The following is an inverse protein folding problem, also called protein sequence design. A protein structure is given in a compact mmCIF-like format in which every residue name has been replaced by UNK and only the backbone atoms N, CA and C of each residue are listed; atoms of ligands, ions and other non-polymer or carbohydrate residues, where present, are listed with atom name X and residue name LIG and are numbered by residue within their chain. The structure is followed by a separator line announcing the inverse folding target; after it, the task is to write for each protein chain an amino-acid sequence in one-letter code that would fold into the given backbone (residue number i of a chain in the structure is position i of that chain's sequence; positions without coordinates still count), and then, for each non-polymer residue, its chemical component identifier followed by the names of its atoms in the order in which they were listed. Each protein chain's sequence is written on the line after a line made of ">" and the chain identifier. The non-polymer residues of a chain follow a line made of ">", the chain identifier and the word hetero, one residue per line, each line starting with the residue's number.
data_IF_326217022620
#
_entry.id   IF_326217022620
#
_cell.length_a   1.000
_cell.length_b   1.000
_cell.length_c   1.000
_cell.angle_alpha   90.00
_cell.angle_beta   90.00
_cell.angle_gamma   90.00
#
_symmetry.space_group_name_H-M   'P 1'
#
loop_
_entity.id
_entity.type
_entity.pdbx_description
1 polymer ?
#
# COMPACT_ATOMS: atom_id res chain seq x y z
N UNK A 1 2.29 -10.52 13.07
CA UNK A 1 2.69 -11.44 11.80
C UNK A 1 1.98 -12.62 10.75
N UNK A 2 0.77 -13.24 11.63
CA UNK A 2 0.24 -14.09 11.67
C UNK A 2 -1.00 -13.50 10.49
N UNK A 3 -1.33 -11.92 11.24
CA UNK A 3 -2.56 -10.93 10.73
C UNK A 3 -2.20 -11.29 9.50
N UNK A 4 -0.87 -10.07 8.66
CA UNK A 4 -0.62 -9.97 7.62
C UNK A 4 -0.62 -11.43 6.66
N UNK A 5 -0.10 -12.66 7.23
CA UNK A 5 -0.18 -13.76 6.66
C UNK A 5 -1.04 -13.47 5.86
N UNK A 6 -2.03 -14.27 7.12
CA UNK A 6 -3.96 -14.25 6.88
C UNK A 6 -4.31 -13.41 6.17
N UNK A 7 -4.55 -11.96 6.11
CA UNK A 7 -4.93 -11.15 5.03
C UNK A 7 -4.23 -11.02 3.93
N UNK A 8 -2.90 -10.66 3.56
CA UNK A 8 -2.03 -10.79 2.32
C UNK A 8 -2.95 -11.99 1.40
N UNK A 9 -3.03 -12.96 2.16
CA UNK A 9 -3.46 -14.18 1.44
C UNK A 9 -4.85 -14.42 1.24
N UNK A 10 -5.74 -13.68 1.70
CA UNK A 10 -7.38 -14.10 1.41
C UNK A 10 -7.77 -12.89 0.37
N UNK A 11 -6.73 -11.68 0.05
CA UNK A 11 -6.39 -10.37 -0.46
C UNK A 11 -6.28 -11.36 -1.75
N UNK A 12 -5.17 -12.27 -1.91
CA UNK A 12 -4.83 -13.12 -3.18
C UNK A 12 -6.05 -14.15 -3.55
N UNK A 13 -6.60 -14.38 -2.44
CA UNK A 13 -7.80 -15.43 -3.30
C UNK A 13 -9.44 -14.67 -3.56
N UNK A 14 -9.36 -13.79 -3.22
CA UNK A 14 -10.54 -12.56 -3.77
C UNK A 14 -10.05 -12.39 -4.40
N UNK A 15 -8.90 -12.55 -5.86
CA UNK A 15 -8.19 -11.76 -6.92
C UNK A 15 -7.94 -10.29 -6.30
N UNK A 16 -7.69 -9.82 -5.49
CA UNK A 16 -7.44 -8.39 -5.08
C UNK A 16 -5.50 -8.29 -5.08
N UNK A 17 -5.26 -7.09 -5.70
CA UNK A 17 -3.92 -7.04 -6.23
C UNK A 17 -2.98 -6.99 -4.57
N UNK A 18 -2.25 -7.47 -4.17
CA UNK A 18 -1.65 -7.72 -2.99
C UNK A 18 -0.30 -8.49 -3.00
N UNK A 19 1.05 -7.90 -2.20
CA UNK A 19 1.63 -8.72 -1.55
C UNK A 19 1.41 -9.77 -1.05
N UNK A 20 2.38 -11.03 -1.32
CA UNK A 20 2.01 -12.08 -0.82
C UNK A 20 3.12 -12.73 0.18
N UNK A 21 2.64 -13.53 1.33
CA UNK A 21 3.47 -14.21 2.63
C UNK A 21 4.23 -15.27 2.15
N UNK A 22 5.37 -15.66 1.79
CA UNK A 22 5.86 -16.87 1.77
C UNK A 22 5.82 -17.85 3.15
N UNK A 23 6.50 -16.92 4.32
CA UNK A 23 6.48 -17.89 5.33
C UNK A 23 6.66 -16.87 6.72
N UNK A 24 6.39 -17.18 7.54
CA UNK A 24 6.42 -17.01 8.96
C UNK A 24 7.49 -17.77 9.77
N UNK A 25 8.37 -16.92 10.51
CA UNK A 25 9.13 -18.24 10.84
C UNK A 25 9.25 -17.53 12.71
N UNK A 26 9.46 -17.78 13.59
CA UNK A 26 9.84 -17.76 15.15
C UNK A 26 11.07 -17.41 15.16
N UNK A 27 11.34 -16.60 15.71
CA UNK A 27 12.96 -15.66 16.08
C UNK A 27 13.54 -16.39 17.31
N UNK A 28 12.36 -16.58 18.06
CA UNK A 28 13.12 -17.43 19.57
C UNK A 28 13.49 -16.36 20.29
N UNK A 29 13.31 -15.16 20.08
CA UNK A 29 13.54 -14.13 21.23
C UNK A 29 12.30 -13.58 21.58
N UNK A 30 12.05 -13.09 22.62
CA UNK A 30 10.54 -12.47 23.22
C UNK A 30 11.27 -10.84 22.65
N UNK A 31 10.07 -10.38 22.15
CA UNK A 31 9.92 -8.67 22.08
C UNK A 31 8.71 -8.07 22.74
N UNK A 32 9.19 -7.27 23.35
CA UNK A 32 8.19 -5.57 24.13
C UNK A 32 7.20 -4.96 23.25
N UNK A 33 5.85 -5.25 23.75
CA UNK A 33 4.77 -4.34 23.22
C UNK A 33 4.38 -3.89 24.46
N UNK A 34 2.99 -3.94 24.70
CA UNK A 34 1.98 -3.53 25.67
C UNK A 34 2.26 -4.87 26.82
N UNK A 35 2.72 -5.96 26.16
CA UNK A 35 3.08 -7.31 26.85
C UNK A 35 4.35 -7.86 26.01
N UNK A 36 4.99 -8.96 26.76
CA UNK A 36 5.73 -9.70 25.89
C UNK A 36 5.34 -10.79 25.05
N UNK A 37 5.78 -10.93 23.77
CA UNK A 37 5.16 -11.78 22.53
C UNK A 37 6.21 -12.36 21.94
N UNK A 38 6.07 -13.00 21.38
CA UNK A 38 6.44 -14.53 20.79
C UNK A 38 7.44 -13.03 19.52
N UNK A 39 8.66 -13.51 19.15
CA UNK A 39 9.44 -12.57 18.10
C UNK A 39 8.93 -13.42 16.75
N UNK A 40 8.62 -12.81 15.75
CA UNK A 40 8.45 -13.53 14.38
C UNK A 40 9.12 -12.44 13.26
N UNK A 41 9.41 -13.11 11.94
CA UNK A 41 10.14 -12.55 10.84
C UNK A 41 8.98 -13.23 9.82
N UNK A 42 8.12 -12.10 9.08
CA UNK A 42 7.30 -12.60 7.52
C UNK A 42 8.21 -12.45 6.59
N UNK A 43 8.40 -13.25 5.72
CA UNK A 43 9.16 -13.40 4.42
C UNK A 43 7.91 -12.68 3.52
N UNK A 44 7.55 -11.54 2.70
CA UNK A 44 7.21 -10.97 2.41
C UNK A 44 7.79 -10.69 0.42
N UNK A 45 6.62 -11.57 -0.47
CA UNK A 45 7.04 -11.13 -1.91
C UNK A 45 6.41 -10.35 -2.66
N UNK A 46 6.95 -9.18 -3.45
CA UNK A 46 5.96 -8.42 -3.60
C UNK A 46 6.59 -7.97 -5.35
N UNK A 47 5.46 -7.85 -6.16
CA UNK A 47 6.13 -7.00 -7.60
C UNK A 47 7.21 -5.48 -7.52
N UNK A 48 7.15 -5.00 -6.15
CA UNK A 48 7.70 -3.93 -5.84
C UNK A 48 7.69 -3.54 -4.11
N UNK A 49 8.52 -2.90 -4.13
CA UNK A 49 8.16 -2.21 -2.76
C UNK A 49 8.68 -0.61 -3.10
N UNK A 50 8.40 -0.09 -4.18
CA UNK A 50 8.68 1.53 -4.57
C UNK A 50 6.77 2.02 -3.82
N UNK A 51 7.35 3.03 -3.19
CA UNK A 51 5.89 3.77 -3.10
C UNK A 51 5.97 4.65 -3.23
N UNK A 52 4.96 5.59 -3.18
CA UNK A 52 4.55 6.92 -3.17
C UNK A 52 5.55 7.62 -2.57
N UNK A 53 5.51 7.29 -1.12
CA UNK A 53 6.61 8.19 0.13
C UNK A 53 8.23 7.86 -0.65
N UNK A 54 8.50 6.69 -1.26
CA UNK A 54 9.88 6.93 -1.95
C UNK A 54 10.05 7.71 -3.05
N UNK A 55 9.03 8.30 -4.08
CA UNK A 55 9.02 9.88 -4.67
C UNK A 55 9.31 10.79 -4.20
N UNK A 56 8.31 10.98 -2.84
CA UNK A 56 8.00 11.79 -2.14
C UNK A 56 9.27 12.21 -1.60
N UNK A 57 10.54 10.91 -0.77
CA UNK A 57 11.30 10.74 -0.55
C UNK A 57 12.96 11.78 -1.51
N UNK A 58 12.86 10.79 -2.22
CA UNK A 58 13.36 11.60 -3.43
C UNK A 58 13.40 13.05 -3.77
N UNK A 59 12.35 13.42 -4.05
CA UNK A 59 11.80 14.62 -4.65
C UNK A 59 12.41 15.62 -3.20
N UNK A 60 12.87 15.64 -2.21
CA UNK A 60 12.92 16.01 -1.12
C UNK A 60 14.28 16.12 -1.14
N UNK A 61 15.24 15.29 -1.85
CA UNK A 61 16.82 15.64 -2.01
C UNK A 61 16.77 16.68 -2.86
N UNK A 62 16.13 17.81 -3.93
CA UNK A 62 16.14 18.53 -4.84
C UNK A 62 17.06 17.84 -5.80
N UNK A 63 17.77 16.43 -6.44
CA UNK A 63 18.13 15.85 -7.08
C UNK A 63 17.25 15.47 -8.22
N UNK A 64 17.13 16.22 -9.14
CA UNK A 64 16.23 15.89 -10.47
C UNK A 64 16.87 14.69 -11.21
N UNK A 65 18.33 14.59 -11.11
CA UNK A 65 18.81 13.18 -12.02
C UNK A 65 18.22 11.72 -10.90
N UNK A 66 18.13 12.24 -9.58
CA UNK A 66 18.23 10.81 -8.88
C UNK A 66 16.65 10.79 -9.33
N UNK A 67 15.75 11.47 -8.93
CA UNK A 67 14.29 11.41 -9.39
C UNK A 67 13.67 10.76 -10.67
N UNK A 68 14.73 10.82 -11.79
CA UNK A 68 14.66 10.61 -13.33
C UNK A 68 15.13 9.21 -12.87
N UNK A 69 16.04 8.75 -12.22
CA UNK A 69 16.14 7.46 -12.70
C UNK A 69 15.34 6.32 -11.88
N UNK A 70 14.88 6.89 -10.39
CA UNK A 70 13.65 6.13 -9.91
C UNK A 70 12.51 6.08 -11.07
N UNK A 71 12.21 7.02 -11.83
CA UNK A 71 11.11 6.85 -12.30
C UNK A 71 11.22 5.79 -13.84
N UNK A 72 12.53 6.32 -14.13
CA UNK A 72 12.90 5.52 -15.47
C UNK A 72 12.53 3.96 -14.76
N UNK A 73 13.29 3.52 -13.57
CA UNK A 73 13.87 2.09 -13.26
C UNK A 73 12.10 1.82 -12.91
N UNK A 74 11.25 3.10 -12.53
CA UNK A 74 9.82 2.19 -12.38
C UNK A 74 9.11 2.19 -13.59
N UNK A 75 8.89 3.05 -14.59
CA UNK A 75 8.51 3.06 -15.88
C UNK A 75 9.20 1.62 -16.38
N UNK A 76 10.37 1.17 -16.68
CA UNK A 76 10.82 -0.35 -17.40
C UNK A 76 10.86 -1.18 -16.52
N UNK A 77 10.01 -1.59 -15.30
CA UNK A 77 9.39 -3.03 -14.83
C UNK A 77 7.98 -2.82 -14.05
N UNK A 78 7.47 -1.59 -13.90
CA UNK A 78 5.54 -1.84 -13.99
C UNK A 78 4.81 -1.10 -15.24
N UNK A 79 5.34 0.03 -15.87
CA UNK A 79 4.96 0.76 -16.75
C UNK A 79 5.41 0.72 -18.15
N UNK A 80 5.54 0.09 -18.60
CA UNK A 80 6.82 -0.32 -19.97
C UNK A 80 5.99 0.45 -20.96
N UNK A 81 4.47 0.18 -20.92
CA UNK A 81 4.03 1.10 -22.08
C UNK A 81 3.99 2.52 -21.82
N UNK A 82 4.67 3.54 -20.86
CA UNK A 82 4.72 4.41 -20.60
C UNK A 82 6.00 5.36 -21.71
N UNK A 83 6.95 4.39 -22.04
CA UNK A 83 7.99 4.81 -22.97
C UNK A 83 7.38 5.17 -24.53
N UNK A 84 6.59 4.89 -24.93
CA UNK A 84 5.56 5.38 -25.74
C UNK A 84 4.96 6.58 -26.01
N UNK A 85 5.02 6.78 -24.85
CA UNK A 85 3.83 8.42 -24.85
C UNK A 85 4.84 9.44 -25.00
N UNK A 86 4.53 10.32 -25.44
CA UNK A 86 5.01 11.88 -25.91
C UNK A 86 5.60 12.52 -24.49
N UNK A 87 4.63 12.27 -23.35
CA UNK A 87 5.59 12.63 -21.78
C UNK A 87 4.88 11.00 -21.47
N UNK A 88 6.31 10.67 -20.67
CA UNK A 88 6.67 9.04 -20.39
C UNK A 88 6.33 9.23 -18.76
N UNK A 89 6.94 10.63 -18.42
CA UNK A 89 6.59 10.70 -16.90
C UNK A 89 5.12 11.01 -16.58
N UNK A 90 4.21 11.57 -17.13
CA UNK A 90 2.78 11.84 -17.00
C UNK A 90 2.17 11.25 -17.27
N UNK A 91 2.59 10.18 -17.97
CA UNK A 91 2.13 8.55 -18.27
C UNK A 91 2.12 8.06 -17.16
N UNK A 92 3.40 7.77 -16.45
CA UNK A 92 3.94 7.09 -15.27
C UNK A 92 2.86 7.64 -14.12
N UNK A 93 2.62 8.92 -13.94
CA UNK A 93 1.81 9.55 -12.87
C UNK A 93 0.20 9.09 -13.21
N UNK A 94 -0.09 8.80 -14.02
CA UNK A 94 -1.69 8.79 -14.94
C UNK A 94 -2.03 7.12 -14.85
N UNK A 95 -0.85 6.25 -14.76
CA UNK A 95 -0.82 4.58 -14.70
C UNK A 95 -1.21 4.21 -13.39
N UNK A 96 -0.08 4.90 -12.30
CA UNK A 96 -0.01 4.74 -11.04
C UNK A 96 -1.42 5.44 -10.37
N UNK A 97 -2.07 6.51 -10.39
CA UNK A 97 -3.00 6.69 -10.12
C UNK A 97 -4.31 6.23 -10.57
N UNK A 98 -4.66 5.56 -12.03
CA UNK A 98 -5.85 4.37 -12.50
C UNK A 98 -5.46 3.11 -11.59
N UNK A 99 -4.41 2.77 -11.26
CA UNK A 99 -3.78 1.61 -10.94
C UNK A 99 -4.54 1.66 -8.84
N UNK A 100 -4.53 2.29 -8.56
CA UNK A 100 -4.34 2.94 -7.01
C UNK A 100 -6.10 2.75 -6.94
N UNK A 101 -7.19 3.85 -7.69
CA UNK A 101 -8.00 3.96 -7.82
C UNK A 101 -8.83 2.56 -7.80
N UNK A 102 -8.67 1.93 -9.27
CA UNK A 102 -8.72 0.64 -9.04
C UNK A 102 -8.82 -0.64 -7.83
N UNK A 103 -7.33 -0.24 -7.32
CA UNK A 103 -7.44 -1.31 -5.88
C UNK A 103 -8.37 -0.77 -4.91
N UNK A 104 -8.45 0.69 -4.50
CA UNK A 104 -9.10 0.97 -3.25
C UNK A 104 -10.31 0.77 -3.64
N UNK A 105 -10.90 0.65 -5.37
CA UNK A 105 -12.27 0.46 -5.23
C UNK A 105 -12.42 -0.73 -5.51
N UNK A 106 -11.66 -1.87 -5.39
CA UNK A 106 -11.87 -3.37 -4.98
C UNK A 106 -11.71 -3.47 -3.44
N UNK A 107 -11.03 -2.71 -2.71
CA UNK A 107 -11.05 -2.51 -1.36
C UNK A 107 -12.21 -2.26 -0.88
N UNK A 108 -12.97 -1.44 -1.19
CA UNK A 108 -14.40 -0.73 -0.71
C UNK A 108 -15.33 -1.92 -1.29
N UNK A 109 -15.33 -2.48 -2.56
CA UNK A 109 -16.31 -3.63 -3.02
C UNK A 109 -16.29 -4.95 -1.82
N UNK A 110 -14.90 -5.26 -1.33
CA UNK A 110 -14.99 -6.39 -0.16
C UNK A 110 -15.17 -5.71 1.33
N UNK A 111 -15.72 -4.87 1.81
CA UNK A 111 -15.78 -3.95 2.93
C UNK A 111 -14.17 -3.74 3.58
N UNK A 112 -13.38 -3.85 3.02
CA UNK A 112 -12.00 -3.78 3.43
C UNK A 112 -11.19 -2.39 4.22
N UNK A 113 -11.03 -2.41 4.99
CA UNK A 113 -10.10 -0.81 5.78
C UNK A 113 -9.07 -1.06 5.67
N UNK A 114 -7.62 -0.43 5.31
CA UNK A 114 -6.57 -0.70 5.19
C UNK A 114 -5.83 0.07 6.68
N UNK A 115 -6.70 1.00 6.99
CA UNK A 115 -6.90 1.38 8.27
C UNK A 115 -5.16 2.19 8.52
N UNK A 116 -4.42 2.64 7.58
CA UNK A 116 -2.96 3.28 7.73
C UNK A 116 -2.69 3.59 5.90
N UNK A 117 -3.53 4.60 5.07
CA UNK A 117 -3.16 5.00 3.67
C UNK A 117 -2.66 6.18 4.19
N UNK A 118 -0.89 6.13 4.21
CA UNK A 118 0.01 7.29 4.37
C UNK A 118 0.50 6.27 3.22
N UNK A 119 1.05 7.82 2.49
CA UNK A 119 1.97 7.80 1.03
C UNK A 119 3.11 6.79 0.97
N UNK A 120 3.63 6.55 1.88
CA UNK A 120 4.80 5.27 2.11
C UNK A 120 3.74 3.77 2.26
N UNK A 121 2.53 3.80 2.66
CA UNK A 121 1.43 2.74 2.63
C UNK A 121 1.03 2.63 0.88
N UNK A 122 1.69 3.07 -0.20
CA UNK A 122 0.95 2.90 -1.37
C UNK A 122 2.22 2.52 -2.77
N UNK A 123 1.91 1.58 -2.62
CA UNK A 123 2.73 0.68 -3.58
C UNK A 123 2.63 1.11 -4.85
N UNK A 124 3.48 1.52 -5.63
CA UNK A 124 3.32 2.20 -6.90
C UNK A 124 3.64 0.51 -8.01
N UNK A 125 3.10 -0.05 -7.62
CA UNK A 125 2.92 -2.10 -8.62
C UNK A 125 1.14 -1.76 -8.58
N UNK A 126 0.43 -1.18 -7.45
CA UNK A 126 -0.66 -0.99 -7.40
C UNK A 126 -0.97 -2.62 -6.16
N UNK A 127 -0.54 -2.99 -5.51
CA UNK A 127 -0.31 -4.29 -4.73
C UNK A 127 -0.84 -3.75 -2.85
N UNK A 128 -1.77 -4.34 -2.18
CA UNK A 128 -2.56 -4.00 -1.00
C UNK A 128 -0.67 -4.42 -0.48
N UNK A 129 -0.41 -3.34 0.65
CA UNK A 129 0.99 -3.74 1.49
C UNK A 129 0.83 -3.05 2.82
N UNK A 130 1.59 -3.40 3.82
CA UNK A 130 1.54 -3.41 4.95
C UNK A 130 0.10 -3.31 5.89
N UNK A 131 -0.45 -4.56 6.09
CA UNK A 131 -1.14 -5.25 6.69
C UNK A 131 -1.18 -5.02 8.73
N UNK A 132 -1.28 -3.92 8.93
CA UNK A 132 -0.81 -3.40 10.22
C UNK A 132 -2.55 -3.12 11.07
N UNK A 133 -3.05 -2.38 11.58
CA UNK A 133 -4.81 -2.50 11.64
C UNK A 133 -5.52 -2.54 10.73
N UNK A 134 -5.80 -3.27 9.34
CA UNK A 134 -6.93 -3.62 8.74
C UNK A 134 -7.86 -4.60 9.13
N UNK A 135 -8.74 -4.59 8.41
CA UNK A 135 -9.73 -5.64 8.64
C UNK A 135 -10.62 -5.54 7.82
N UNK A 136 -11.48 -6.54 7.64
CA UNK A 136 -12.80 -6.41 7.07
C UNK A 136 -14.36 -6.58 8.00
N UNK A 137 -14.95 -5.32 7.75
CA UNK A 137 -16.35 -4.99 8.28
C UNK A 137 -17.16 -6.13 7.98
N UNK A 138 -17.70 -6.58 9.63
CA UNK A 138 -18.52 -7.09 9.80
C UNK A 138 -20.20 -6.92 9.07
N UNK A 139 -20.25 -5.75 9.82
CA UNK A 139 -21.14 -4.74 9.93
C UNK A 139 -21.21 -3.52 8.92
N UNK A 140 -21.85 -3.36 7.90
CA UNK A 140 -21.77 -1.93 7.04
C UNK A 140 -21.46 -1.14 8.03
N UNK A 141 -20.70 0.05 8.30
CA UNK A 141 -20.94 1.37 8.53
C UNK A 141 -19.99 2.04 8.00
N UNK A 142 -20.52 3.44 7.08
CA UNK A 142 -19.02 4.61 6.81
C UNK A 142 -17.87 5.10 7.69
N UNK A 143 -18.47 4.91 8.76
CA UNK A 143 -17.19 5.90 9.81
C UNK A 143 -16.62 4.34 10.21
N UNK A 144 -16.69 3.68 9.93
CA UNK A 144 -16.10 2.19 10.40
C UNK A 144 -14.46 2.23 10.80
N UNK A 145 -13.77 2.51 12.08
CA UNK A 145 -12.36 2.56 11.51
C UNK A 145 -11.75 1.18 12.09
N UNK A 146 -10.66 0.84 11.85
CA UNK A 146 -9.59 -0.29 12.84
C UNK A 146 -8.90 -0.29 13.56
N UNK A 147 -7.74 1.28 13.04
CA UNK A 147 -6.61 1.67 13.70
C UNK A 147 -6.87 2.63 14.81
N UNK A 148 -6.58 2.23 16.23
CA UNK A 148 -6.02 2.86 16.90
C UNK A 148 -5.46 4.06 16.94
N UNK A 149 -5.11 4.54 16.32
CA UNK A 149 -4.49 6.02 15.81
C UNK A 149 -5.03 6.82 15.11
N UNK A 150 -6.47 6.40 14.38
CA UNK A 150 -6.88 7.05 13.66
C UNK A 150 -8.32 7.55 14.40
N UNK A 151 -8.12 8.46 15.25
CA UNK A 151 -9.37 8.98 16.31
C UNK A 151 -9.84 10.07 15.61
N UNK A 152 -9.82 10.38 14.28
CA UNK A 152 -10.23 11.56 13.65
C UNK A 152 -11.13 10.64 12.23
N UNK A 153 -10.97 9.30 12.30
CA UNK A 153 -11.92 8.63 11.09
C UNK A 153 -11.22 9.23 10.04
N UNK A 154 -9.33 9.73 9.95
CA UNK A 154 -9.15 9.66 8.49
C UNK A 154 -8.70 8.57 7.54
N UNK A 155 -8.62 7.43 7.87
CA UNK A 155 -8.76 6.24 7.16
C UNK A 155 -9.61 5.46 7.55
N UNK A 156 -10.73 5.92 7.77
CA UNK A 156 -12.43 5.45 7.64
C UNK A 156 -12.84 4.75 6.53
N UNK A 157 -13.54 3.80 6.36
CA UNK A 157 -14.54 3.00 4.89
C UNK A 157 -14.56 3.91 3.81
N UNK A 158 -15.43 4.83 4.36
CA UNK A 158 -15.82 5.89 3.14
C UNK A 158 -15.05 7.31 2.55
N UNK A 159 -13.74 7.10 4.00
CA UNK A 159 -12.67 7.82 3.46
C UNK A 159 -11.61 7.33 2.49
N UNK A 160 -11.29 6.18 2.69
CA UNK A 160 -9.95 5.48 1.61
C UNK A 160 -10.35 6.08 0.26
N UNK A 161 -11.26 6.13 -0.31
CA UNK A 161 -11.48 6.77 -2.01
C UNK A 161 -10.93 8.17 -1.84
N UNK A 162 -11.09 9.00 -1.33
CA UNK A 162 -10.66 10.61 -1.05
C UNK A 162 -9.36 10.51 -0.42
N UNK A 163 -8.88 9.62 0.44
CA UNK A 163 -7.55 9.38 0.37
C UNK A 163 -6.62 9.48 -0.52
N UNK A 164 -6.71 8.56 -1.06
CA UNK A 164 -6.34 7.44 -2.08
C UNK A 164 -6.20 8.98 -3.39
N UNK A 165 -7.06 9.53 -3.93
CA UNK A 165 -6.65 10.86 -4.28
C UNK A 165 -5.59 11.45 -3.41
N UNK A 166 -5.47 11.99 -2.51
CA UNK A 166 -5.16 12.98 -1.76
C UNK A 166 -3.57 12.50 -1.92
N UNK A 167 -3.40 11.27 -1.98
CA UNK A 167 -1.78 10.80 -1.79
C UNK A 167 -1.25 10.49 -3.23
N UNK A 168 -2.35 10.79 -4.06
CA UNK A 168 -1.91 11.03 -5.87
C UNK A 168 -1.98 12.01 -6.31
N UNK A 169 -2.25 13.34 -5.70
CA UNK A 169 -2.10 14.87 -6.05
C UNK A 169 -1.35 15.43 -5.41
N UNK A 170 -0.89 15.29 -3.99
CA UNK A 170 -0.41 15.88 -2.88
C UNK A 170 1.09 15.71 -2.69
N UNK A 171 2.15 16.58 -3.45
CA UNK A 171 3.16 17.06 -3.41
C UNK A 171 4.33 16.21 -4.29
#
# INVERSE_FOLDING_TARGET
>A
MLREYIISEAMHALNIPTTRSLAVVVTGESIMRDELLPGAVLTRVAKSHIRVGTFQFASTLNDIQKLKVLADYAIDRHYPECKEKDNPYLALLNAVIETQASLVSQWMHVGFIHGVMNTDNMAISGETIDYGPCAFMDRYHPETVFSSIDRQGRYAYANQAPIAQWNSISE
#
